data_IF_669966728136
#
_entry.id   IF_669966728136
#
_cell.length_a   1.000
_cell.length_b   1.000
_cell.length_c   1.000
_cell.angle_alpha   90.00
_cell.angle_beta   90.00
_cell.angle_gamma   90.00
#
_symmetry.space_group_name_H-M   'P 1'
#
loop_
_entity.id
_entity.type
_entity.pdbx_description
1 polymer ?
#
# COMPACT_ATOMS: atom_id res chain seq x y z
N UNK A 1 13.84 13.09 -20.20
CA UNK A 1 14.30 12.01 -20.91
C UNK A 1 13.19 10.64 -20.56
N UNK A 2 12.98 9.54 -21.13
CA UNK A 2 11.89 8.98 -20.81
C UNK A 2 12.83 7.77 -20.69
N UNK A 3 12.78 6.89 -19.35
CA UNK A 3 13.18 6.34 -18.43
C UNK A 3 12.47 5.13 -19.03
N UNK A 4 15.01 3.98 -19.60
CA UNK A 4 14.34 3.15 -20.08
C UNK A 4 13.94 2.06 -18.86
N UNK A 5 13.45 0.88 -19.60
CA UNK A 5 12.52 -0.07 -18.81
C UNK A 5 13.71 -0.84 -18.13
N UNK A 6 14.89 -1.39 -18.32
CA UNK A 6 16.00 -1.32 -17.40
C UNK A 6 15.81 -0.82 -16.18
N UNK A 7 15.93 0.53 -16.04
CA UNK A 7 15.77 1.60 -14.76
C UNK A 7 14.86 1.44 -13.92
N UNK A 8 13.73 1.11 -14.63
CA UNK A 8 12.57 0.67 -14.17
C UNK A 8 12.44 -0.16 -13.47
N UNK A 9 12.88 -1.15 -14.25
CA UNK A 9 12.84 -2.85 -13.59
C UNK A 9 14.14 -3.14 -12.36
N UNK A 10 15.21 -2.08 -12.48
CA UNK A 10 16.33 -2.15 -11.19
C UNK A 10 15.83 -1.57 -10.02
N UNK A 11 14.84 -0.57 -10.49
CA UNK A 11 14.17 0.08 -9.05
C UNK A 11 13.48 -0.88 -8.59
N UNK A 12 12.48 -0.98 -9.56
CA UNK A 12 10.92 -2.36 -8.79
C UNK A 12 11.58 -3.06 -8.21
N UNK A 13 13.31 -4.07 -8.43
CA UNK A 13 13.93 -5.04 -7.22
C UNK A 13 14.79 -5.04 -6.52
N UNK A 14 14.89 -3.33 -6.40
CA UNK A 14 15.75 -2.55 -5.21
C UNK A 14 14.90 -2.68 -3.80
N UNK A 15 13.78 -2.31 -4.16
CA UNK A 15 12.56 -1.63 -3.49
C UNK A 15 11.78 -2.85 -2.83
N UNK A 16 11.18 -3.57 -3.67
CA UNK A 16 10.43 -4.03 -3.28
C UNK A 16 9.96 -4.89 -2.12
N UNK A 17 11.03 -5.66 -2.23
CA UNK A 17 11.20 -6.68 -0.63
C UNK A 17 11.04 -5.74 0.40
N UNK A 18 12.54 -4.78 0.01
CA UNK A 18 12.28 -3.35 1.94
C UNK A 18 10.94 -2.84 2.10
N UNK A 19 10.00 -2.48 1.27
CA UNK A 19 9.20 -1.92 0.89
C UNK A 19 7.65 -2.94 1.57
N UNK A 20 8.03 -4.15 1.20
CA UNK A 20 6.78 -5.06 1.10
C UNK A 20 7.21 -5.58 2.73
N UNK A 21 8.65 -5.37 3.25
CA UNK A 21 8.61 -5.39 4.67
C UNK A 21 8.09 -4.29 5.64
N UNK A 22 8.64 -3.43 4.80
CA UNK A 22 8.01 -2.39 5.81
C UNK A 22 6.80 -1.95 5.98
N UNK A 23 5.29 -2.31 5.03
CA UNK A 23 4.37 -2.33 4.90
C UNK A 23 3.36 -3.45 5.57
N UNK A 24 4.52 -4.71 5.80
CA UNK A 24 3.52 -5.99 6.64
C UNK A 24 4.32 -5.42 8.31
N UNK A 25 4.82 -4.13 8.65
CA UNK A 25 5.37 -4.04 10.33
C UNK A 25 3.85 -2.79 10.53
N UNK A 26 3.80 -2.55 9.02
CA UNK A 26 2.35 -0.84 9.43
C UNK A 26 0.65 -1.85 9.17
N UNK A 27 0.17 -2.86 8.45
CA UNK A 27 -0.84 -2.68 8.26
C UNK A 27 -1.12 -4.32 9.36
N UNK A 28 -2.73 -4.08 9.46
CA UNK A 28 -3.26 -5.13 10.16
C UNK A 28 -2.88 -6.27 9.88
N UNK A 29 -3.34 -6.32 8.37
CA UNK A 29 -3.61 -7.57 7.33
C UNK A 29 -2.16 -7.85 6.77
N UNK A 30 -1.38 -8.45 7.40
CA UNK A 30 -0.01 -8.38 6.32
C UNK A 30 -0.37 -9.02 4.96
N UNK A 31 -1.05 -9.90 4.64
CA UNK A 31 -1.40 -10.43 3.18
C UNK A 31 -1.82 -9.36 2.29
N UNK A 32 -1.65 -8.26 2.70
CA UNK A 32 -2.11 -7.32 1.63
C UNK A 32 -0.83 -6.57 1.40
N UNK A 33 0.28 -6.73 2.19
CA UNK A 33 1.78 -5.92 2.08
C UNK A 33 1.90 -6.27 0.36
N UNK A 34 2.25 -7.27 -0.33
CA UNK A 34 2.69 -7.39 -1.49
C UNK A 34 1.45 -6.60 -2.61
N UNK A 35 0.58 -6.37 -2.35
CA UNK A 35 -0.74 -5.46 -3.14
C UNK A 35 -0.29 -4.10 -2.82
N UNK A 36 -0.26 -3.59 -1.86
CA UNK A 36 -0.21 -2.27 -1.43
C UNK A 36 0.75 -1.84 -1.98
N UNK A 37 2.25 -2.65 -1.82
CA UNK A 37 3.42 -1.71 -2.32
C UNK A 37 3.04 -1.92 -4.21
N UNK A 38 2.81 -2.72 -4.73
CA UNK A 38 2.09 -2.88 -6.18
C UNK A 38 1.70 -1.80 -6.37
N UNK A 39 0.42 -1.72 -5.96
CA UNK A 39 -0.38 -0.28 -5.97
C UNK A 39 0.43 1.05 -5.42
N UNK A 40 1.36 1.39 -4.52
CA UNK A 40 2.29 2.33 -4.33
C UNK A 40 3.05 2.57 -5.93
N UNK A 41 3.72 1.52 -6.22
CA UNK A 41 4.85 1.35 -7.32
C UNK A 41 3.82 1.68 -8.64
N UNK A 42 2.89 1.47 -8.94
CA UNK A 42 1.97 1.46 -10.57
C UNK A 42 1.56 3.20 -10.15
N UNK A 43 1.19 3.39 -9.08
CA UNK A 43 0.50 4.81 -8.94
C UNK A 43 1.80 6.21 -9.44
N UNK A 44 3.05 5.87 -8.60
CA UNK A 44 4.30 6.46 -8.94
C UNK A 44 4.68 6.47 -10.41
N UNK A 45 4.50 5.45 -10.93
CA UNK A 45 4.93 5.07 -12.60
C UNK A 45 3.83 5.94 -13.07
N UNK A 46 2.77 6.14 -12.85
CA UNK A 46 1.72 6.61 -13.93
C UNK A 46 1.80 8.05 -13.75
N UNK A 47 2.35 8.50 -12.52
CA UNK A 47 2.79 9.99 -12.21
C UNK A 47 3.53 10.25 -13.09
N UNK A 48 4.53 9.63 -13.40
CA UNK A 48 5.95 10.09 -14.08
C UNK A 48 6.88 10.39 -12.76
N UNK A 49 6.78 9.94 -11.62
CA UNK A 49 7.61 10.14 -10.57
C UNK A 49 8.56 9.29 -10.30
N UNK A 50 8.56 8.45 -10.97
CA UNK A 50 9.48 6.84 -10.78
C UNK A 50 10.87 6.57 -11.37
N UNK A 51 11.56 7.86 -10.91
CA UNK A 51 13.01 8.09 -11.48
C UNK A 51 14.04 7.98 -10.06
N UNK A 52 14.76 7.27 -11.08
CA UNK A 52 16.21 7.07 -10.13
C UNK A 52 16.35 8.08 -9.49
N UNK A 53 16.59 8.40 -8.00
CA UNK A 53 17.46 9.86 -7.69
C UNK A 53 17.42 9.43 -5.68
N UNK A 54 18.10 10.68 -5.24
CA UNK A 54 17.83 10.91 -3.97
C UNK A 54 16.58 10.95 -3.48
N UNK A 55 15.32 11.71 -3.84
CA UNK A 55 14.19 11.37 -3.94
C UNK A 55 13.04 10.69 -3.99
N UNK A 56 13.41 9.57 -4.68
CA UNK A 56 12.57 8.31 -4.80
C UNK A 56 12.92 7.54 -3.77
N UNK A 57 13.43 6.83 -2.62
CA UNK A 57 13.31 6.80 -1.45
C UNK A 57 12.78 7.08 -0.20
N UNK A 58 12.50 8.54 0.00
CA UNK A 58 11.87 8.75 0.75
C UNK A 58 9.91 9.36 0.06
N UNK A 59 9.89 9.62 -1.16
CA UNK A 59 8.97 9.53 -1.93
C UNK A 59 7.98 7.94 -2.01
N UNK A 60 8.54 6.78 -2.09
CA UNK A 60 8.31 5.99 -1.42
C UNK A 60 7.92 5.40 -0.47
N UNK A 61 8.33 5.74 0.68
CA UNK A 61 8.05 5.53 2.11
C UNK A 61 6.98 6.18 2.24
N UNK A 62 7.04 7.59 1.86
CA UNK A 62 5.67 8.47 2.31
C UNK A 62 4.50 7.88 1.75
N UNK A 63 4.63 7.34 -0.08
CA UNK A 63 3.22 7.04 -0.36
C UNK A 63 3.32 5.85 0.48
N UNK A 64 3.41 5.13 0.46
CA UNK A 64 3.46 3.69 1.04
C UNK A 64 2.90 3.92 2.64
N UNK A 65 2.99 4.57 3.08
CA UNK A 65 2.42 4.99 4.64
C UNK A 65 1.24 5.32 4.53
N UNK A 66 1.08 6.18 3.62
CA UNK A 66 0.04 7.26 3.23
C UNK A 66 -1.37 5.59 3.08
N UNK A 67 -1.08 4.98 1.73
CA UNK A 67 -1.82 3.35 1.40
C UNK A 67 -2.00 2.99 2.56
N UNK A 68 -0.87 2.52 3.68
CA UNK A 68 -1.54 1.56 4.63
C UNK A 68 -2.09 2.03 5.95
N UNK A 69 -2.05 3.36 6.01
CA UNK A 69 -3.03 4.08 6.78
C UNK A 69 -4.47 3.99 5.98
N UNK A 70 -4.62 4.16 5.08
CA UNK A 70 -6.01 4.27 4.34
C UNK A 70 -6.18 2.66 4.47
N UNK A 71 -5.33 1.85 3.96
CA UNK A 71 -5.74 -0.25 4.20
C UNK A 71 -6.70 -0.31 5.59
N UNK A 72 -5.75 -0.06 6.92
CA UNK A 72 -5.96 0.37 8.06
C UNK A 72 -7.70 0.42 8.19
N UNK A 73 -7.45 1.72 7.85
CA UNK A 73 -8.77 2.26 8.36
C UNK A 73 -9.65 1.75 7.10
N UNK A 74 -10.04 1.35 6.12
CA UNK A 74 -11.07 0.52 5.33
C UNK A 74 -11.44 -0.43 6.38
N UNK A 75 -10.19 -1.36 6.82
CA UNK A 75 -10.49 -2.79 7.21
C UNK A 75 -11.36 -2.28 9.11
N UNK A 76 -11.04 -0.77 9.26
CA UNK A 76 -11.58 -0.98 10.58
C UNK A 76 -13.13 -0.72 10.21
N UNK A 77 -13.56 0.39 9.52
CA UNK A 77 -14.52 0.58 8.31
C UNK A 77 -15.76 -0.32 8.02
N UNK A 78 -14.78 -1.56 7.78
CA UNK A 78 -15.63 -2.60 6.99
C UNK A 78 -16.19 -3.51 8.37
N UNK A 79 -14.95 -3.86 9.14
CA UNK A 79 -15.13 -4.07 10.47
C UNK A 79 -16.20 -3.84 11.47
N UNK A 80 -16.49 -2.27 11.61
CA UNK A 80 -17.67 -1.74 12.25
C UNK A 80 -18.74 -1.78 11.69
N UNK A 81 -18.84 -1.97 9.91
CA UNK A 81 -19.94 -2.48 9.65
C UNK A 81 -20.80 -3.58 9.58
N UNK A 82 -20.35 -4.85 9.44
CA UNK A 82 -19.96 -6.09 10.10
C UNK A 82 -21.03 -6.36 11.40
N UNK A 83 -19.80 -5.70 12.36
CA UNK A 83 -20.57 -5.73 13.40
C UNK A 83 -21.64 -5.17 13.78
N UNK A 84 -22.07 -3.92 13.06
CA UNK A 84 -23.30 -3.34 13.38
C UNK A 84 -24.52 -3.96 12.53
N UNK A 85 -24.48 -5.08 11.18
CA UNK A 85 -25.10 -5.55 10.92
C UNK A 85 -25.17 -6.58 11.58
N UNK A 86 -24.69 -7.20 12.16
CA UNK A 86 -24.99 -8.89 12.97
C UNK A 86 -25.46 -8.19 14.24
N UNK A 87 -25.51 -7.31 15.18
CA UNK A 87 -26.23 -6.75 16.17
C UNK A 87 -27.63 -6.64 16.36
N UNK A 88 -28.17 -6.07 15.02
CA UNK A 88 -29.32 -6.08 14.76
C UNK A 88 -30.37 -7.42 14.27
N UNK A 89 -29.75 -8.60 14.54
CA UNK A 89 -30.27 -9.67 14.12
C UNK A 89 -30.48 -10.58 15.59
N UNK A 90 -30.21 -10.10 16.77
CA UNK A 90 -31.01 -10.49 18.06
C UNK A 90 -31.84 -10.55 18.86
N UNK A 91 -32.68 -9.16 18.26
CA UNK A 91 -33.68 -9.01 19.21
C UNK A 91 -34.63 -8.60 18.81
N UNK A 92 -35.64 -9.82 18.35
CA UNK A 92 -36.79 -10.77 17.71
C UNK A 92 -37.03 -11.76 18.60
N UNK A 93 -37.15 -11.84 19.90
CA UNK A 93 -38.56 -13.10 20.42
C UNK A 93 -38.64 -12.40 21.40
#
# INVERSE_FOLDING_TARGET
MPQSDKDLMAIITRYNQPLTRLASMQLHNKSLAADIVKFVLEELYDQQLFYEGPQLRPLLIQRLHSACNIANRLQQVNAYKWSTQHSHSTTAN
#
